data_IF_874647022826
#
_entry.id   IF_874647022826
#
_cell.length_a   1.000
_cell.length_b   1.000
_cell.length_c   1.000
_cell.angle_alpha   90.00
_cell.angle_beta   90.00
_cell.angle_gamma   90.00
#
_symmetry.space_group_name_H-M   'P 1'
#
loop_
_entity.id
_entity.type
_entity.pdbx_description
1 polymer ?
#
# COMPACT_ATOMS: atom_id res chain seq x y z
N UNK A 1 19.76 -2.90 4.21
CA UNK A 1 18.71 -1.54 3.31
C UNK A 1 17.94 -1.82 2.99
N UNK A 2 17.20 -2.81 1.68
CA UNK A 2 16.49 -3.18 1.61
C UNK A 2 15.28 -3.66 2.47
N UNK A 3 16.00 -4.59 3.21
CA UNK A 3 15.11 -5.02 4.88
C UNK A 3 14.20 -3.99 5.46
N UNK A 4 15.21 -2.89 5.64
CA UNK A 4 14.57 -1.68 6.79
C UNK A 4 13.56 -1.00 5.84
N UNK A 5 13.77 -0.57 4.47
CA UNK A 5 13.17 0.10 3.42
C UNK A 5 11.53 -0.82 2.97
N UNK A 6 11.67 -1.81 3.27
CA UNK A 6 10.14 -3.05 3.22
C UNK A 6 9.60 -3.15 4.73
N UNK A 7 10.35 -3.26 5.20
CA UNK A 7 9.78 -3.36 7.02
C UNK A 7 9.06 -1.54 7.04
N UNK A 8 9.17 -1.20 7.04
CA UNK A 8 8.74 0.84 7.44
C UNK A 8 7.85 1.08 5.77
N UNK A 9 7.91 0.55 4.77
CA UNK A 9 6.94 0.65 3.77
C UNK A 9 5.78 -0.32 4.16
N UNK A 10 5.68 -1.84 4.53
CA UNK A 10 4.77 -2.06 5.15
C UNK A 10 3.60 -1.44 6.55
N UNK A 11 4.59 -0.97 7.21
CA UNK A 11 4.44 -0.84 8.16
C UNK A 11 3.83 0.85 8.33
N UNK A 12 4.09 1.82 7.70
CA UNK A 12 3.94 3.09 7.45
C UNK A 12 2.94 3.56 5.88
N UNK A 13 2.96 2.73 4.73
CA UNK A 13 2.60 3.03 3.82
C UNK A 13 1.19 2.55 3.56
N UNK A 14 1.16 1.09 3.90
CA UNK A 14 -0.35 0.02 4.00
C UNK A 14 -1.34 0.46 4.63
N UNK A 15 -1.12 1.26 6.15
CA UNK A 15 -2.30 1.40 6.64
C UNK A 15 -2.33 2.50 6.37
N UNK A 16 -1.89 3.15 5.91
CA UNK A 16 -2.38 4.97 5.24
C UNK A 16 -2.97 4.64 4.25
N UNK A 17 -2.99 4.01 3.42
CA UNK A 17 -3.56 3.82 1.57
C UNK A 17 -5.01 2.71 2.09
N UNK A 18 -4.93 1.62 2.95
CA UNK A 18 -5.72 1.39 3.52
C UNK A 18 -7.21 1.79 4.36
N UNK A 19 -7.08 2.91 4.79
CA UNK A 19 -8.02 3.65 5.13
C UNK A 19 -8.26 4.59 4.37
N UNK A 20 -7.68 4.96 3.15
CA UNK A 20 -8.43 5.70 2.38
C UNK A 20 -9.58 5.16 1.37
N UNK A 21 -8.91 3.49 1.25
CA UNK A 21 -9.91 2.07 0.55
C UNK A 21 -11.64 2.68 1.57
N UNK A 22 -11.91 3.35 0.28
CA UNK A 22 -13.84 3.25 0.23
C UNK A 22 -14.17 2.22 0.49
N UNK A 23 -15.44 2.17 1.23
CA UNK A 23 -16.23 1.29 2.06
C UNK A 23 -17.77 1.49 1.64
N UNK A 24 -18.56 1.02 0.81
CA UNK A 24 -20.05 1.19 1.18
C UNK A 24 -20.41 0.16 2.41
N UNK A 25 -21.74 1.02 2.79
CA UNK A 25 -22.39 0.68 4.60
C UNK A 25 -22.31 -0.53 4.14
N UNK A 26 -22.93 -1.27 3.17
CA UNK A 26 -22.69 -2.45 3.16
C UNK A 26 -21.96 -4.16 3.54
N UNK A 27 -20.50 -3.39 3.36
CA UNK A 27 -19.71 -4.35 3.09
C UNK A 27 -19.16 -4.64 4.40
N UNK A 28 -19.13 -4.03 5.49
CA UNK A 28 -18.69 -4.05 7.03
C UNK A 28 -18.74 -5.96 7.57
N UNK A 29 -19.18 -6.46 6.99
CA UNK A 29 -19.58 -8.13 7.06
C UNK A 29 -19.22 -8.78 5.84
N UNK A 30 -18.37 -8.35 4.93
CA UNK A 30 -18.14 -8.87 4.00
C UNK A 30 -16.58 -8.74 3.76
N UNK A 31 -15.71 -9.71 2.74
CA UNK A 31 -14.71 -9.80 2.01
C UNK A 31 -14.23 -8.26 1.38
N UNK A 32 -13.43 -7.86 1.98
CA UNK A 32 -13.37 -6.55 1.31
C UNK A 32 -12.25 -6.18 1.77
N UNK A 33 -11.17 -5.06 0.61
CA UNK A 33 -9.29 -4.66 1.18
C UNK A 33 -9.32 -4.13 2.38
N UNK A 34 -10.16 -3.21 3.41
CA UNK A 34 -10.11 -2.79 4.00
C UNK A 34 -9.90 -3.47 5.21
N UNK A 35 -10.71 -4.65 5.47
CA UNK A 35 -10.66 -5.68 6.49
C UNK A 35 -10.11 -6.89 5.95
N UNK A 36 -8.95 -6.86 5.24
CA UNK A 36 -8.42 -7.85 4.76
C UNK A 36 -7.13 -7.59 4.24
N UNK A 37 -5.71 -8.71 4.32
CA UNK A 37 -4.78 -8.49 3.69
C UNK A 37 -5.13 -8.40 2.09
N UNK A 38 -4.62 -6.76 1.57
CA UNK A 38 -5.23 -6.45 -0.21
C UNK A 38 -4.42 -6.59 -0.60
N UNK A 39 -2.63 -6.72 -0.12
CA UNK A 39 -1.45 -6.23 -0.80
C UNK A 39 -0.82 -7.38 -0.49
N UNK A 40 0.39 -7.35 -1.27
CA UNK A 40 1.50 -7.97 -1.54
C UNK A 40 2.61 -6.72 -1.95
N UNK A 41 3.66 -7.25 -1.16
CA UNK A 41 4.98 -5.88 -1.20
C UNK A 41 5.81 -7.03 -2.02
N UNK A 42 6.70 -6.59 -3.08
CA UNK A 42 7.50 -6.82 -3.77
C UNK A 42 9.12 -5.64 -3.22
N UNK A 43 10.18 -6.55 -2.74
CA UNK A 43 11.34 -6.00 -2.56
C UNK A 43 12.29 -6.43 -3.68
N UNK A 44 12.50 -5.01 -4.36
CA UNK A 44 13.73 -4.76 -5.61
C UNK A 44 15.37 -4.03 -4.76
N UNK A 45 16.08 -3.39 -5.79
CA UNK A 45 17.02 -3.17 -5.14
C UNK A 45 16.87 -1.30 -5.01
N UNK A 46 16.86 -1.01 -3.37
CA UNK A 46 16.12 0.27 -3.28
C UNK A 46 15.08 0.36 -3.67
N UNK A 47 14.09 -0.45 -3.99
CA UNK A 47 12.63 -0.46 -4.54
C UNK A 47 11.38 -1.24 -3.62
N UNK A 48 10.52 -1.07 -3.45
CA UNK A 48 9.73 -1.59 -2.90
C UNK A 48 8.29 -1.18 -3.79
N UNK A 49 7.82 -2.76 -4.24
CA UNK A 49 6.50 -2.63 -5.47
C UNK A 49 5.04 -3.20 -4.62
N UNK A 50 4.10 -2.04 -3.88
CA UNK A 50 3.01 -2.53 -3.44
C UNK A 50 2.15 -2.98 -4.56
N UNK A 51 1.57 -4.09 -4.84
CA UNK A 51 0.63 -4.27 -5.68
C UNK A 51 -0.65 -5.01 -4.61
N UNK A 52 -2.06 -5.18 -5.47
CA UNK A 52 -3.32 -5.98 -5.31
C UNK A 52 -3.13 -7.73 -5.16
N UNK A 53 -3.15 -7.87 -3.97
CA UNK A 53 -3.66 -9.46 -3.87
C UNK A 53 -4.73 -10.30 -4.19
N UNK A 54 -3.90 -11.71 -5.12
CA UNK A 54 -5.15 -12.65 -5.47
C UNK A 54 -5.18 -12.33 -7.07
N UNK A 55 -3.97 -11.50 -7.36
CA UNK A 55 -3.33 -11.39 -9.32
C UNK A 55 -4.10 -10.65 -9.75
N UNK A 56 -4.61 -11.18 -11.02
CA UNK A 56 -5.71 -10.33 -12.00
C UNK A 56 -6.70 -10.35 -11.67
N UNK A 57 -7.83 -9.23 -11.90
CA UNK A 57 -8.72 -8.77 -11.25
C UNK A 57 -9.98 -10.22 -11.80
N UNK A 58 -9.55 -10.94 -12.74
CA UNK A 58 -10.72 -11.44 -12.84
C UNK A 58 -10.56 -13.49 -11.82
N UNK A 59 -9.93 -13.27 -11.09
CA UNK A 59 -9.72 -14.06 -9.91
C UNK A 59 -10.00 -14.43 -8.75
N UNK A 60 -11.02 -15.28 -8.41
CA UNK A 60 -11.45 -15.80 -6.74
C UNK A 60 -10.80 -14.72 -5.84
N UNK A 61 -10.94 -14.12 -5.24
CA UNK A 61 -9.93 -13.60 -4.16
C UNK A 61 -8.87 -12.09 -4.57
N UNK A 62 -9.08 -11.98 -5.90
CA UNK A 62 -8.67 -10.68 -5.84
C UNK A 62 -9.00 -9.43 -5.75
N UNK A 63 -8.54 -8.16 -5.05
CA UNK A 63 -8.74 -6.99 -5.58
C UNK A 63 -9.36 -6.37 -6.78
N UNK A 64 -9.90 -6.78 -7.41
CA UNK A 64 -9.69 -6.38 -8.94
C UNK A 64 -9.95 -5.09 -9.15
N UNK A 65 -11.31 -4.45 -8.35
CA UNK A 65 -11.25 -2.64 -8.17
C UNK A 65 -10.55 -1.89 -7.67
N UNK A 66 -9.03 -2.56 -6.71
CA UNK A 66 -8.32 -1.93 -6.71
C UNK A 66 -7.32 -1.22 -7.58
N UNK A 67 -7.55 -2.07 -8.96
CA UNK A 67 -6.80 -2.00 -10.09
C UNK A 67 -6.40 -0.79 -10.48
N UNK A 68 -7.73 -0.32 -10.88
CA UNK A 68 -7.51 1.39 -12.01
C UNK A 68 -9.28 1.34 -11.71
N UNK A 69 -9.67 3.31 -11.82
CA UNK A 69 -8.59 3.53 -12.11
C UNK A 69 -8.74 5.15 -11.01
N UNK A 70 -7.03 5.41 -10.68
CA UNK A 70 -7.16 6.34 -10.02
C UNK A 70 -8.17 7.93 -9.99
N UNK A 71 -8.02 8.10 -11.65
CA UNK A 71 -9.12 9.04 -11.97
C UNK A 71 -10.40 8.87 -12.66
N UNK A 72 -10.83 7.63 -12.14
CA UNK A 72 -12.36 7.27 -12.29
C UNK A 72 -13.01 6.98 -13.64
N UNK A 73 -12.04 6.58 -14.28
CA UNK A 73 -12.39 6.35 -15.84
C UNK A 73 -13.53 5.49 -15.78
N UNK A 74 -13.98 4.61 -15.61
CA UNK A 74 -15.02 3.06 -15.16
C UNK A 74 -16.12 3.46 -15.59
N UNK A 75 -16.85 3.08 -16.35
CA UNK A 75 -18.34 2.77 -16.28
C UNK A 75 -19.20 2.48 -15.16
N UNK A 76 -18.63 2.03 -14.13
CA UNK A 76 -19.17 1.78 -12.52
C UNK A 76 -18.56 2.37 -11.49
N UNK A 77 -17.10 3.11 -12.05
CA UNK A 77 -16.16 4.15 -10.94
C UNK A 77 -16.34 5.14 -11.37
N UNK A 78 -17.06 6.05 -11.61
CA UNK A 78 -16.97 7.32 -11.74
C UNK A 78 -16.21 8.19 -11.35
N UNK A 79 -15.86 8.21 -10.17
CA UNK A 79 -15.19 8.63 -8.81
C UNK A 79 -13.83 8.72 -9.38
N UNK A 80 -12.84 9.86 -9.10
CA UNK A 80 -11.35 9.77 -8.57
C UNK A 80 -11.03 9.44 -7.35
N UNK A 81 -10.66 8.42 -7.12
CA UNK A 81 -9.98 7.87 -5.73
C UNK A 81 -9.04 8.16 -5.25
N UNK A 82 -8.01 8.08 -5.69
CA UNK A 82 -6.49 8.57 -5.16
C UNK A 82 -5.50 8.01 -4.09
N UNK A 83 -6.44 6.87 -3.62
CA UNK A 83 -6.38 6.59 -2.17
C UNK A 83 -4.71 5.79 -2.32
N UNK A 84 -4.47 5.42 -3.59
CA UNK A 84 -2.74 4.56 -3.08
C UNK A 84 -1.79 6.06 -3.29
N UNK A 85 -2.08 7.15 -4.20
CA UNK A 85 -1.13 8.50 -4.14
C UNK A 85 -1.18 9.28 -2.90
N UNK A 86 -2.49 9.53 -2.21
CA UNK A 86 -2.68 10.14 -1.20
C UNK A 86 -2.21 9.45 -0.18
N UNK A 87 -2.29 7.83 -0.02
CA UNK A 87 -1.32 6.81 0.95
C UNK A 87 -0.18 7.17 0.98
N UNK A 88 0.46 7.56 -0.40
CA UNK A 88 1.99 7.44 -0.46
C UNK A 88 2.31 8.76 -0.27
N UNK A 89 2.13 9.84 -0.20
CA UNK A 89 2.40 11.28 0.18
C UNK A 89 2.45 11.07 1.13
N UNK A 90 1.27 11.19 2.09
CA UNK A 90 0.86 11.08 3.67
C UNK A 90 2.52 10.39 4.05
N UNK A 91 2.45 9.20 3.71
CA UNK A 91 3.43 8.14 4.36
C UNK A 91 4.90 8.15 4.16
N UNK A 92 5.43 8.83 2.77
CA UNK A 92 6.86 8.42 2.52
C UNK A 92 7.56 9.63 3.54
N UNK A 93 7.24 10.48 3.88
CA UNK A 93 7.91 11.14 4.88
C UNK A 93 8.55 10.42 5.94
N UNK A 94 7.83 9.91 7.00
CA UNK A 94 7.57 8.77 8.34
C UNK A 94 8.48 7.81 7.65
N UNK A 95 8.67 6.95 5.95
CA UNK A 95 9.57 5.90 5.73
C UNK A 95 10.86 6.30 5.96
N UNK A 96 10.92 7.24 5.15
CA UNK A 96 11.93 8.00 5.02
C UNK A 96 12.98 8.35 6.09
N UNK A 97 12.32 8.57 7.07
CA UNK A 97 12.52 9.28 8.45
C UNK A 97 13.10 8.16 9.22
N UNK A 98 12.28 6.68 8.96
CA UNK A 98 12.38 5.44 9.60
C UNK A 98 13.90 4.73 9.34
N UNK A 99 14.06 4.67 7.73
CA UNK A 99 15.23 4.30 6.62
C UNK A 99 16.51 5.07 7.46
N UNK A 100 16.18 6.38 7.36
CA UNK A 100 17.11 7.55 7.68
C UNK A 100 18.03 7.19 9.50
N UNK A 101 17.22 7.02 10.50
CA UNK A 101 17.43 6.21 11.59
C UNK A 101 18.35 5.03 11.83
N UNK A 102 17.57 4.06 10.76
CA UNK A 102 18.19 2.61 10.72
C UNK A 102 19.46 2.72 10.12
N UNK A 103 19.91 3.56 9.26
CA UNK A 103 20.85 3.56 8.26
C UNK A 103 22.32 4.34 9.58
N UNK A 104 21.48 5.37 10.33
CA UNK A 104 22.51 6.38 11.69
C UNK A 104 23.21 5.12 12.35
N UNK A 105 21.93 3.94 12.78
CA UNK A 105 22.52 3.01 13.82
C UNK A 105 22.98 2.21 13.27
N UNK A 106 23.58 1.84 11.91
CA UNK A 106 24.30 0.56 11.37
C UNK A 106 25.44 1.22 11.19
N UNK A 107 25.63 2.57 11.13
CA UNK A 107 26.94 2.96 10.66
C UNK A 107 27.76 3.48 12.07
N UNK A 108 27.01 3.32 13.03
CA UNK A 108 27.31 4.15 14.36
C UNK A 108 27.52 1.96 15.02
N UNK A 109 26.83 1.06 14.58
CA UNK A 109 27.31 -0.37 14.93
C UNK A 109 28.97 -0.88 14.21
N UNK A 110 29.09 0.07 13.20
CA UNK A 110 30.16 -0.40 12.37
C UNK A 110 31.92 0.07 12.98
N UNK A 111 31.22 1.01 13.86
CA UNK A 111 32.41 2.08 14.48
C UNK A 111 32.74 1.72 15.63
#
# INVERSE_FOLDING_TARGET
MNESLAKHSEKLLVPKITNLIPVSRSVRDKVHARNSQWQKIEKGNLEITIKSAGGAANKKGSYGYLVFPNEGRGPRNHIEQRFMEKGLEAGIPEVVDGIQVDLIKKIEEEI
#
